data_IF_567027075203
#
_entry.id   IF_567027075203
#
_cell.length_a   1.000
_cell.length_b   1.000
_cell.length_c   1.000
_cell.angle_alpha   90.00
_cell.angle_beta   90.00
_cell.angle_gamma   90.00
#
_symmetry.space_group_name_H-M   'P 1'
#
loop_
_entity.id
_entity.type
_entity.pdbx_description
1 polymer ?
#
# COMPACT_ATOMS: atom_id res chain seq x y z
N UNK A 1 4.52 41.17 -5.44
CA UNK A 1 4.33 40.37 -3.83
C UNK A 1 3.18 41.14 -3.26
N UNK A 2 2.07 41.81 -3.95
CA UNK A 2 0.78 42.40 -3.37
C UNK A 2 -0.12 41.07 -3.23
N UNK A 3 0.19 39.84 -3.53
CA UNK A 3 -0.95 38.75 -3.68
C UNK A 3 -0.55 37.86 -2.29
N UNK A 4 0.74 37.42 -1.72
CA UNK A 4 1.31 36.95 -0.35
C UNK A 4 0.14 37.81 1.29
N UNK A 5 0.17 38.46 1.32
CA UNK A 5 -0.23 39.56 2.03
C UNK A 5 -1.66 39.61 2.07
N UNK A 6 -2.40 39.33 1.49
CA UNK A 6 -4.09 39.51 1.17
C UNK A 6 -4.63 37.50 2.15
N UNK A 7 -3.34 37.04 1.04
CA UNK A 7 -3.92 35.32 1.46
C UNK A 7 -3.58 35.23 3.30
N UNK A 8 -2.78 36.21 3.80
CA UNK A 8 -1.77 35.76 5.51
C UNK A 8 -3.02 36.54 5.99
N UNK A 9 -3.89 37.36 5.84
CA UNK A 9 -5.21 38.10 6.36
C UNK A 9 -6.28 37.33 6.70
N UNK A 10 -6.41 36.00 5.86
CA UNK A 10 -7.65 35.64 5.33
C UNK A 10 -7.77 34.77 6.93
N UNK A 11 -6.44 33.90 7.21
CA UNK A 11 -6.31 33.03 7.73
C UNK A 11 -6.70 32.43 9.22
N UNK A 12 -7.08 33.68 9.83
CA UNK A 12 -7.40 33.89 10.96
C UNK A 12 -8.79 33.65 11.45
N UNK A 13 -9.46 33.09 10.65
CA UNK A 13 -11.28 32.48 10.49
C UNK A 13 -11.74 31.35 9.42
N UNK A 14 -11.37 30.78 10.66
CA UNK A 14 -11.91 28.90 9.71
C UNK A 14 -10.55 28.26 9.88
N UNK A 15 -10.09 27.27 9.95
CA UNK A 15 -9.31 25.86 8.99
C UNK A 15 -10.83 25.53 8.53
N UNK A 16 -10.71 25.68 7.05
CA UNK A 16 -10.98 25.39 6.20
C UNK A 16 -11.30 23.61 6.29
N UNK A 17 -12.38 22.94 6.30
CA UNK A 17 -12.12 21.30 6.50
C UNK A 17 -13.33 21.02 5.46
N UNK A 18 -12.70 19.70 5.15
CA UNK A 18 -13.80 19.32 4.01
C UNK A 18 -13.72 17.83 4.12
N UNK A 19 -15.48 17.32 4.38
CA UNK A 19 -15.66 16.25 4.40
C UNK A 19 -15.32 15.31 3.31
N UNK A 20 -15.13 13.99 3.37
CA UNK A 20 -14.94 13.00 2.06
C UNK A 20 -15.44 11.78 2.68
N UNK A 21 -15.96 11.08 1.50
CA UNK A 21 -16.67 9.89 1.98
C UNK A 21 -15.55 8.59 1.07
N UNK A 22 -16.12 7.61 1.75
CA UNK A 22 -15.38 6.35 1.27
C UNK A 22 -16.31 5.81 -0.19
N UNK A 23 -15.87 5.89 -0.95
CA UNK A 23 -16.47 5.20 -2.68
C UNK A 23 -16.73 3.71 -2.16
N UNK A 24 -15.31 3.37 -2.05
CA UNK A 24 -15.05 1.42 -2.13
C UNK A 24 -14.57 1.44 -1.24
N UNK A 25 -14.17 -0.24 -0.92
CA UNK A 25 -13.08 -0.46 -0.13
C UNK A 25 -12.34 -1.64 -0.77
N UNK A 26 -11.05 -1.59 -0.41
CA UNK A 26 -10.13 -2.97 -1.18
C UNK A 26 -10.00 -4.20 -0.21
N UNK A 27 -10.39 -5.14 -1.13
CA UNK A 27 -10.13 -6.54 -0.33
C UNK A 27 -8.59 -7.27 -0.67
N UNK A 28 -7.16 -7.69 0.23
CA UNK A 28 -6.10 -8.18 -0.14
C UNK A 28 -5.79 -9.23 0.67
N UNK A 29 -4.83 -9.36 0.25
CA UNK A 29 -4.56 -10.74 1.13
C UNK A 29 -3.61 -10.56 2.34
N UNK A 30 -3.62 -9.10 2.85
CA UNK A 30 -3.19 -8.61 4.09
C UNK A 30 -4.21 -7.97 5.21
N UNK A 31 -4.26 -8.74 6.58
CA UNK A 31 -5.52 -8.73 7.31
C UNK A 31 -4.68 -7.65 8.31
N UNK A 32 -3.01 -7.52 8.12
CA UNK A 32 -2.27 -6.22 8.99
C UNK A 32 -1.42 -5.57 8.04
N UNK A 33 -0.98 -4.34 8.86
CA UNK A 33 0.30 -3.55 7.86
C UNK A 33 1.24 -4.28 8.00
N UNK A 34 2.22 -5.46 8.05
CA UNK A 34 3.02 -5.94 9.17
C UNK A 34 3.02 -6.91 7.21
N UNK A 35 4.25 -6.98 6.29
CA UNK A 35 4.32 -7.66 5.26
C UNK A 35 3.81 -7.00 4.17
N UNK A 36 3.24 -5.85 4.52
CA UNK A 36 2.71 -5.23 3.15
C UNK A 36 4.08 -4.05 2.35
N UNK A 37 4.11 -4.01 1.01
CA UNK A 37 5.09 -3.81 0.13
C UNK A 37 5.27 -2.07 0.51
N UNK A 38 6.16 -1.45 0.28
CA UNK A 38 6.34 0.13 0.85
C UNK A 38 5.61 0.84 -0.08
N UNK A 39 5.65 0.21 -1.32
CA UNK A 39 5.15 0.72 -2.65
C UNK A 39 4.15 0.16 -3.50
N UNK A 40 3.08 0.75 -4.05
CA UNK A 40 2.46 0.02 -5.22
C UNK A 40 3.56 -0.32 -6.42
N UNK A 41 3.01 -1.37 -6.96
CA UNK A 41 3.71 -1.88 -8.42
C UNK A 41 5.21 -2.94 -7.79
N UNK A 42 5.38 -2.64 -6.35
CA UNK A 42 6.81 -3.54 -5.81
C UNK A 42 6.48 -4.78 -5.97
N UNK A 43 5.62 -5.36 -6.01
CA UNK A 43 5.27 -6.84 -5.72
C UNK A 43 4.16 -6.58 -6.71
N UNK A 44 4.13 -7.15 -8.57
CA UNK A 44 2.79 -7.50 -9.41
C UNK A 44 2.02 -8.14 -8.94
N UNK A 45 2.45 -9.25 -8.09
CA UNK A 45 1.61 -10.47 -8.11
C UNK A 45 0.40 -10.10 -6.83
N UNK A 46 0.55 -9.50 -6.31
CA UNK A 46 -0.19 -9.13 -5.33
C UNK A 46 -1.65 -8.52 -6.34
N UNK A 47 -2.71 -9.77 -5.70
CA UNK A 47 -4.08 -9.21 -6.24
C UNK A 47 -4.78 -8.09 -5.15
N UNK A 48 -5.39 -7.41 -5.86
CA UNK A 48 -6.98 -6.96 -5.16
C UNK A 48 -8.20 -7.18 -5.80
N UNK A 49 -9.35 -6.53 -5.02
CA UNK A 49 -11.02 -6.59 -5.32
C UNK A 49 -11.04 -5.28 -4.78
N UNK A 50 -11.34 -4.02 -5.30
CA UNK A 50 -12.19 -3.50 -5.22
C UNK A 50 -13.73 -3.40 -5.28
N UNK A 51 -13.88 -3.19 -4.33
CA UNK A 51 -15.49 -3.10 -3.72
C UNK A 51 -16.82 -2.17 -3.54
N UNK A 52 -17.14 -1.06 -4.28
CA UNK A 52 -17.96 -0.33 -4.15
C UNK A 52 -19.15 -0.39 -3.00
N UNK A 53 -19.25 0.76 -2.44
CA UNK A 53 -20.29 1.24 -1.84
C UNK A 53 -21.58 1.47 -2.46
N UNK A 54 -22.61 0.94 -2.24
CA UNK A 54 -23.91 0.76 -2.92
C UNK A 54 -23.85 2.00 -3.87
N UNK A 55 -24.07 2.87 -3.14
CA UNK A 55 -24.42 4.34 -3.81
C UNK A 55 -23.50 4.96 -5.22
N UNK A 56 -22.01 3.99 -4.93
CA UNK A 56 -21.44 4.88 -5.87
C UNK A 56 -20.99 3.56 -7.04
N UNK A 57 -21.43 2.56 -6.65
CA UNK A 57 -21.11 0.88 -7.53
C UNK A 57 -22.05 1.05 -8.50
N UNK A 58 -21.96 1.57 -9.49
CA UNK A 58 -22.74 1.32 -10.76
C UNK A 58 -22.25 1.38 -12.12
N UNK A 59 -22.71 0.79 -13.33
CA UNK A 59 -22.09 0.46 -14.63
C UNK A 59 -21.58 2.16 -15.05
N UNK A 60 -22.10 2.78 -15.05
CA UNK A 60 -22.47 4.25 -15.61
C UNK A 60 -20.87 4.84 -14.86
N UNK A 61 -20.68 4.28 -13.51
CA UNK A 61 -19.54 5.31 -12.93
C UNK A 61 -18.25 4.56 -13.44
N UNK A 62 -18.31 3.21 -13.95
CA UNK A 62 -16.68 2.70 -14.24
C UNK A 62 -16.73 2.45 -15.74
N UNK A 63 -17.64 3.21 -16.68
CA UNK A 63 -17.81 2.85 -18.24
C UNK A 63 -16.49 3.84 -18.64
N UNK A 64 -15.77 2.90 -19.26
CA UNK A 64 -14.79 3.64 -20.08
C UNK A 64 -13.57 2.75 -19.36
N UNK A 65 -13.79 2.69 -18.00
CA UNK A 65 -12.14 2.27 -16.85
C UNK A 65 -11.69 1.47 -17.88
N UNK A 66 -11.95 0.19 -18.36
CA UNK A 66 -11.91 -0.87 -18.71
C UNK A 66 -10.60 -0.54 -19.87
N UNK A 67 -10.59 0.76 -20.74
CA UNK A 67 -9.80 1.25 -22.06
C UNK A 67 -8.27 1.92 -20.58
N UNK A 68 -8.33 1.58 -19.88
CA UNK A 68 -6.99 1.89 -18.77
C UNK A 68 -6.37 0.80 -18.33
N UNK A 69 -4.96 0.44 -18.70
CA UNK A 69 -4.36 -0.64 -17.69
C UNK A 69 -4.18 -0.39 -16.24
N UNK A 70 -3.96 0.98 -16.04
CA UNK A 70 -3.99 1.27 -14.70
C UNK A 70 -4.80 2.50 -14.54
N UNK A 71 -5.13 2.30 -13.01
CA UNK A 71 -5.30 3.52 -11.88
C UNK A 71 -4.88 3.80 -10.82
N UNK A 72 -5.12 5.43 -10.22
CA UNK A 72 -4.66 5.92 -9.38
C UNK A 72 -5.64 5.71 -7.82
N UNK A 73 -5.29 4.64 -7.12
CA UNK A 73 -6.31 5.31 -5.68
C UNK A 73 -6.02 6.01 -5.22
N UNK A 74 -7.11 7.10 -4.60
CA UNK A 74 -7.01 7.95 -3.58
C UNK A 74 -7.39 7.21 -2.41
N UNK A 75 -6.86 6.74 -0.84
CA UNK A 75 -7.29 5.96 -0.37
C UNK A 75 -6.77 6.77 1.38
N UNK A 76 -7.40 6.14 2.53
CA UNK A 76 -7.10 6.58 3.97
C UNK A 76 -6.72 5.66 4.37
N UNK A 77 -5.39 5.88 5.39
CA UNK A 77 -4.75 5.31 6.33
C UNK A 77 -5.68 4.75 7.89
N UNK A 78 -6.58 3.35 7.73
CA UNK A 78 -7.40 3.32 8.42
C UNK A 78 -7.10 3.06 9.67
N UNK A 79 -6.08 2.06 10.18
CA UNK A 79 -4.79 2.24 11.14
C UNK A 79 -4.36 2.76 11.69
N UNK A 80 -4.01 4.36 11.57
CA UNK A 80 -3.09 5.42 12.17
C UNK A 80 -3.88 7.08 12.20
N UNK A 81 -5.27 6.91 12.70
CA UNK A 81 -6.32 7.36 12.48
C UNK A 81 -5.60 8.12 13.79
N UNK A 82 -4.51 9.35 14.35
CA UNK A 82 -4.00 9.72 15.42
C UNK A 82 -4.88 11.71 15.10
N UNK A 83 -5.37 11.61 16.58
CA UNK A 83 -5.90 13.16 16.93
C UNK A 83 -4.42 13.93 16.17
N UNK A 84 -3.22 13.76 16.55
CA UNK A 84 -1.95 14.52 15.88
C UNK A 84 -1.32 14.45 14.85
N UNK A 85 -0.85 14.52 14.24
CA UNK A 85 0.13 14.32 13.25
C UNK A 85 1.34 15.01 13.74
N UNK A 86 2.55 14.88 13.17
CA UNK A 86 3.97 15.07 12.99
C UNK A 86 4.10 15.71 11.98
N UNK A 87 4.83 16.44 11.92
CA UNK A 87 5.91 17.95 11.15
C UNK A 87 6.81 17.32 10.47
N UNK A 88 7.66 16.39 10.96
CA UNK A 88 8.17 15.72 10.91
C UNK A 88 8.33 13.81 11.26
N UNK A 89 9.05 13.38 10.58
CA UNK A 89 8.94 11.67 10.48
C UNK A 89 10.64 11.12 10.60
N UNK A 90 10.47 9.80 10.84
CA UNK A 90 11.65 9.21 10.62
C UNK A 90 11.68 7.84 9.94
N UNK A 91 11.90 8.51 8.67
CA UNK A 91 12.27 7.05 7.69
C UNK A 91 13.11 5.97 8.03
N UNK A 92 12.53 4.53 8.38
CA UNK A 92 12.90 3.76 7.98
C UNK A 92 14.47 3.36 7.74
N UNK A 93 14.02 3.65 6.22
CA UNK A 93 15.07 3.54 4.80
C UNK A 93 16.46 4.40 5.34
N UNK A 94 16.61 5.42 6.32
CA UNK A 94 17.35 6.43 6.97
C UNK A 94 18.39 6.12 8.20
N UNK A 95 17.74 4.45 8.50
CA UNK A 95 18.22 4.42 9.79
C UNK A 95 17.81 4.61 11.11
N UNK A 96 16.45 5.61 11.10
CA UNK A 96 15.77 5.97 12.05
C UNK A 96 16.14 7.17 13.11
N UNK A 97 17.41 7.42 12.17
CA UNK A 97 17.67 9.01 13.81
C UNK A 97 17.81 10.25 12.69
N UNK A 98 17.39 10.14 11.24
CA UNK A 98 17.52 11.06 10.40
C UNK A 98 15.77 11.52 10.44
N UNK A 99 15.68 12.99 10.47
CA UNK A 99 14.60 13.97 10.75
C UNK A 99 14.27 14.15 9.16
N UNK A 100 12.85 13.99 8.55
CA UNK A 100 12.45 14.36 7.68
C UNK A 100 11.28 14.90 7.46
N UNK A 101 10.91 16.71 6.89
CA UNK A 101 9.55 16.70 6.85
C UNK A 101 8.71 15.69 6.50
N UNK A 102 7.15 15.54 6.93
CA UNK A 102 6.49 14.70 6.53
C UNK A 102 6.13 14.88 4.93
N UNK A 103 6.43 15.75 4.40
CA UNK A 103 5.66 16.14 2.92
C UNK A 103 7.04 15.77 1.84
N UNK A 104 8.01 15.74 2.77
CA UNK A 104 9.10 15.13 2.05
C UNK A 104 9.21 13.36 2.10
N UNK A 105 8.05 13.02 2.51
CA UNK A 105 8.43 11.36 2.81
C UNK A 105 6.35 10.78 2.51
N UNK A 106 6.29 9.39 2.09
CA UNK A 106 4.96 9.10 2.14
C UNK A 106 4.50 8.57 3.42
N UNK A 107 4.81 8.71 4.81
CA UNK A 107 4.33 8.83 5.61
C UNK A 107 2.91 9.16 6.03
N UNK A 108 2.47 7.86 6.64
CA UNK A 108 0.82 7.82 7.04
C UNK A 108 0.52 8.97 8.21
N UNK A 109 1.64 9.31 9.32
CA UNK A 109 1.54 10.72 10.25
C UNK A 109 1.46 12.19 9.61
N UNK A 110 0.63 12.04 8.67
CA UNK A 110 0.66 13.27 7.92
C UNK A 110 -0.54 13.99 8.64
N UNK A 111 -0.92 15.60 8.12
CA UNK A 111 -2.43 16.07 8.58
C UNK A 111 -3.39 15.87 8.33
N UNK A 112 -3.37 15.08 6.53
CA UNK A 112 -4.45 14.06 5.87
C UNK A 112 -3.94 12.97 5.77
N UNK A 113 -4.53 11.95 6.66
CA UNK A 113 -4.29 10.78 6.24
C UNK A 113 -4.21 9.88 5.08
N UNK A 114 -4.55 10.51 3.56
CA UNK A 114 -4.61 10.02 2.83
C UNK A 114 -3.23 9.89 1.98
N UNK A 115 -3.55 8.17 1.25
CA UNK A 115 -2.31 7.47 0.82
C UNK A 115 -2.86 7.41 -0.64
N UNK A 116 -1.83 7.74 -1.60
CA UNK A 116 -1.88 7.73 -3.20
C UNK A 116 -0.88 5.97 -3.78
N UNK A 117 -1.73 5.20 -4.44
CA UNK A 117 -0.92 4.40 -5.22
C UNK A 117 -1.56 3.92 -6.36
N UNK A 118 -0.56 3.92 -7.22
CA UNK A 118 -0.79 3.70 -8.82
C UNK A 118 -1.12 1.63 -8.56
N UNK A 119 -2.14 1.27 -9.14
CA UNK A 119 -2.40 -0.27 -9.57
C UNK A 119 -2.53 -0.65 -11.40
N UNK A 120 -2.32 -1.90 -11.19
CA UNK A 120 -3.28 -2.14 -12.57
C UNK A 120 -3.96 -3.02 -12.68
N UNK A 121 -5.35 -2.02 -13.26
CA UNK A 121 -6.36 -2.73 -13.38
C UNK A 121 -6.54 -3.97 -14.18
N UNK A 122 -6.65 -5.04 -13.77
CA UNK A 122 -6.34 -6.39 -14.90
C UNK A 122 -8.18 -6.81 -14.96
N UNK A 123 -9.00 -6.49 -14.90
CA UNK A 123 -10.44 -6.47 -15.41
C UNK A 123 -11.48 -6.10 -14.23
N UNK A 124 -12.57 -5.69 -14.89
CA UNK A 124 -13.61 -5.33 -14.15
C UNK A 124 -14.52 -6.46 -14.55
N UNK A 125 -15.51 -6.86 -13.49
CA UNK A 125 -16.69 -8.18 -13.44
C UNK A 125 -18.02 -7.32 -12.10
N UNK A 126 -19.19 -7.59 -13.10
CA UNK A 126 -19.78 -7.32 -12.20
C UNK A 126 -20.83 -8.32 -11.41
N UNK A 127 -21.43 -7.98 -9.73
CA UNK A 127 -21.80 -9.11 -9.23
C UNK A 127 -23.50 -9.08 -9.50
N UNK A 128 -23.73 -9.95 -8.49
CA UNK A 128 -25.53 -10.64 -8.86
C UNK A 128 -26.46 -9.61 -9.10
N UNK A 129 -25.63 -8.05 -8.23
CA UNK A 129 -26.92 -6.97 -8.62
C UNK A 129 -26.24 -5.91 -9.24
N UNK A 130 -25.52 -6.65 -10.31
CA UNK A 130 -24.78 -5.77 -11.39
C UNK A 130 -24.33 -4.40 -10.94
N UNK A 131 -23.48 -4.58 -9.72
CA UNK A 131 -22.77 -3.58 -9.08
C UNK A 131 -21.28 -4.12 -9.41
N UNK A 132 -19.96 -3.08 -9.93
CA UNK A 132 -18.99 -3.70 -10.20
C UNK A 132 -18.11 -4.11 -9.52
N UNK A 133 -17.07 -4.57 -9.73
CA UNK A 133 -15.81 -5.43 -8.84
C UNK A 133 -14.45 -5.10 -9.77
N UNK A 134 -13.38 -4.13 -9.73
CA UNK A 134 -12.35 -3.80 -9.79
C UNK A 134 -11.40 -4.75 -9.58
N UNK A 135 -10.99 -5.89 -10.17
CA UNK A 135 -9.78 -6.55 -10.07
C UNK A 135 -8.74 -5.93 -10.48
N UNK A 136 -7.36 -5.69 -9.12
CA UNK A 136 -5.86 -5.16 -9.44
C UNK A 136 -4.96 -5.56 -8.99
N UNK A 137 -3.53 -5.28 -9.66
CA UNK A 137 -2.57 -5.96 -9.23
C UNK A 137 -2.02 -4.80 -8.37
N UNK A 138 -0.76 -5.46 -7.66
CA UNK A 138 0.18 -3.93 -6.90
C UNK A 138 -0.18 -3.40 -5.91
N UNK A 139 -1.27 -3.47 -5.42
CA UNK A 139 -1.58 -2.62 -4.51
C UNK A 139 -0.90 -2.91 -3.12
N UNK A 140 -0.29 -1.66 -2.90
CA UNK A 140 0.34 -1.86 -1.50
C UNK A 140 -0.56 -1.53 -0.01
N UNK A 141 -2.18 -2.12 -0.14
CA UNK A 141 -2.99 -1.81 0.87
C UNK A 141 -3.53 -2.79 1.48
N UNK A 142 -3.73 -2.62 2.67
CA UNK A 142 -4.23 -3.56 4.03
C UNK A 142 -6.01 -3.72 3.32
N UNK A 143 -6.37 -5.09 3.69
CA UNK A 143 -7.58 -5.15 3.86
C UNK A 143 -8.55 -4.63 4.41
N UNK A 144 -9.73 -4.28 3.70
CA UNK A 144 -10.66 -2.95 4.20
C UNK A 144 -9.74 -1.65 3.81
N UNK A 145 -9.34 -1.66 3.49
CA UNK A 145 -8.35 -0.13 3.28
C UNK A 145 -9.90 0.99 2.64
N UNK A 146 -10.15 2.06 2.96
CA UNK A 146 -11.13 2.85 2.09
C UNK A 146 -10.61 3.53 1.15
N UNK A 147 -11.08 3.38 0.33
CA UNK A 147 -11.18 4.04 -1.04
C UNK A 147 -11.57 5.40 -0.94
N UNK A 148 -11.27 7.03 -1.56
CA UNK A 148 -11.89 7.51 -1.81
C UNK A 148 -11.88 8.33 -3.08
N UNK A 149 -11.51 7.96 -3.99
CA UNK A 149 -11.15 8.28 -5.17
C UNK A 149 -10.88 7.38 -6.20
N UNK A 150 -11.08 7.11 -7.63
CA UNK A 150 -10.19 6.60 -8.20
C UNK A 150 -10.32 7.28 -9.33
N UNK A 151 -8.84 7.35 -10.39
CA UNK A 151 -8.76 8.21 -11.67
C UNK A 151 -7.86 7.48 -12.89
N UNK A 152 -7.94 7.42 -13.79
CA UNK A 152 -7.23 7.01 -14.94
C UNK A 152 -6.11 7.22 -14.84
N UNK A 153 -4.91 6.42 -14.99
CA UNK A 153 -3.27 6.92 -15.24
C UNK A 153 -3.24 7.44 -16.75
N UNK A 154 -2.29 8.59 -16.37
CA UNK A 154 -2.57 8.57 -18.15
C UNK A 154 -0.78 8.92 -18.35
N UNK A 155 -0.21 8.10 -19.09
CA UNK A 155 1.19 7.74 -19.59
C UNK A 155 1.73 9.33 -19.79
N UNK A 156 0.93 9.95 -20.24
CA UNK A 156 2.02 11.28 -20.69
C UNK A 156 2.18 12.50 -19.54
N UNK A 157 0.66 12.33 -18.84
CA UNK A 157 0.69 13.48 -17.99
C UNK A 157 1.49 12.79 -16.62
N UNK A 158 1.33 11.17 -16.01
CA UNK A 158 2.18 10.91 -15.13
C UNK A 158 3.25 10.61 -14.92
N UNK A 159 3.88 10.39 -15.70
CA UNK A 159 4.88 9.81 -15.83
C UNK A 159 6.62 10.80 -16.80
N UNK A 160 7.19 10.54 -15.83
CA UNK A 160 8.17 11.55 -15.17
C UNK A 160 9.54 10.82 -14.94
N UNK A 161 10.04 9.73 -16.04
CA UNK A 161 11.34 9.04 -15.95
C UNK A 161 12.87 9.78 -15.28
N UNK A 162 12.62 11.40 -15.71
CA UNK A 162 13.70 11.87 -15.54
C UNK A 162 13.18 12.45 -13.80
N UNK A 163 12.42 12.17 -13.32
CA UNK A 163 12.48 12.69 -11.68
C UNK A 163 13.35 11.54 -10.59
N UNK A 164 13.85 13.02 -10.16
CA UNK A 164 14.68 12.38 -8.71
C UNK A 164 14.49 11.88 -7.58
N UNK A 165 14.41 10.48 -7.37
CA UNK A 165 13.59 9.75 -6.00
C UNK A 165 14.19 10.31 -4.13
N UNK A 166 15.52 10.99 -4.77
CA UNK A 166 16.22 11.08 -3.68
C UNK A 166 16.72 10.03 -2.86
N UNK A 167 16.62 10.14 -1.55
CA UNK A 167 16.66 8.84 -0.74
C UNK A 167 16.21 7.79 -0.89
N UNK A 168 14.92 8.19 -1.60
CA UNK A 168 13.96 6.73 -1.66
C UNK A 168 14.46 5.81 -3.37
N UNK A 169 14.87 6.17 -4.32
CA UNK A 169 15.33 5.96 -5.55
C UNK A 169 16.77 4.91 -5.13
N UNK A 170 17.58 5.20 -3.90
CA UNK A 170 18.83 4.40 -3.57
C UNK A 170 18.59 2.90 -2.80
N UNK A 171 17.29 2.75 -2.95
CA UNK A 171 17.04 1.22 -1.83
C UNK A 171 15.61 0.49 -2.97
N UNK A 172 15.47 1.17 -3.91
CA UNK A 172 14.44 0.52 -4.85
C UNK A 172 14.57 -0.77 -5.37
N UNK A 173 15.91 -1.02 -5.67
CA UNK A 173 16.27 -2.01 -6.01
C UNK A 173 16.55 -3.27 -4.96
N UNK A 174 16.73 -3.25 -3.90
CA UNK A 174 17.41 -4.35 -2.10
C UNK A 174 16.00 -5.19 -1.96
N UNK A 175 17.36 -6.29 -2.71
CA UNK A 175 16.11 -7.64 -2.42
C UNK A 175 16.87 -8.76 -1.50
N UNK A 176 16.07 -9.56 -0.91
CA UNK A 176 16.88 -10.54 -0.42
C UNK A 176 16.71 -11.89 -0.73
N UNK A 177 17.42 -12.49 -0.37
CA UNK A 177 17.54 -13.98 -0.63
C UNK A 177 16.48 -14.22 -0.11
N UNK A 178 15.35 -15.61 -0.14
CA UNK A 178 14.52 -15.79 0.17
C UNK A 178 14.43 -17.72 0.22
N UNK A 179 14.28 -18.50 1.07
CA UNK A 179 14.38 -19.93 1.31
C UNK A 179 12.91 -20.10 1.97
N UNK A 180 12.18 -21.28 1.32
CA UNK A 180 10.96 -21.32 1.80
C UNK A 180 11.15 -23.46 2.07
N UNK A 181 11.16 -23.70 2.87
CA UNK A 181 11.10 -25.45 3.17
C UNK A 181 9.94 -26.13 2.24
N UNK A 182 9.94 -27.07 1.49
CA UNK A 182 9.45 -27.33 0.77
C UNK A 182 7.98 -27.83 0.96
N UNK A 183 8.34 -28.50 2.49
CA UNK A 183 7.42 -28.90 3.58
C UNK A 183 6.22 -27.83 3.50
N UNK A 184 6.84 -26.22 3.90
CA UNK A 184 6.15 -25.64 4.15
C UNK A 184 5.67 -24.71 3.11
N UNK A 185 6.27 -24.78 2.05
CA UNK A 185 5.50 -24.20 0.63
C UNK A 185 4.20 -25.40 0.03
N UNK A 186 4.05 -26.09 0.35
CA UNK A 186 2.80 -27.03 0.04
C UNK A 186 1.93 -26.63 0.98
N UNK A 187 1.72 -26.00 1.96
CA UNK A 187 0.48 -25.35 3.16
C UNK A 187 0.27 -24.08 2.63
N UNK A 188 0.87 -23.49 1.47
CA UNK A 188 0.36 -22.52 0.87
C UNK A 188 -0.50 -22.31 -0.22
N UNK A 189 -1.18 -22.09 -0.47
CA UNK A 189 -2.48 -22.18 -2.28
C UNK A 189 -1.42 -21.92 -3.08
N UNK A 190 -1.37 -22.54 -4.34
CA UNK A 190 0.07 -22.56 -5.04
C UNK A 190 -0.31 -21.47 -5.68
N UNK A 191 -1.75 -20.85 -6.08
CA UNK A 191 -1.77 -19.00 -6.48
C UNK A 191 -1.44 -17.91 -5.84
N UNK A 192 -0.90 -18.13 -4.65
CA UNK A 192 -0.24 -17.32 -3.72
C UNK A 192 1.03 -17.62 -3.69
N UNK A 193 1.64 -18.43 -4.25
CA UNK A 193 3.21 -18.62 -3.88
C UNK A 193 3.62 -17.49 -4.04
N UNK A 194 3.48 -17.26 -5.77
CA UNK A 194 4.80 -16.35 -6.53
C UNK A 194 4.44 -14.44 -5.52
N UNK A 195 3.12 -14.51 -4.71
CA UNK A 195 2.98 -12.99 -4.31
C UNK A 195 3.78 -13.51 -3.23
N UNK A 196 3.56 -14.58 -2.08
CA UNK A 196 4.37 -14.58 -0.92
C UNK A 196 5.63 -14.32 -1.21
N UNK A 197 6.77 -15.08 -2.31
CA UNK A 197 7.67 -15.16 -2.48
C UNK A 197 8.50 -13.38 -2.81
N UNK A 198 7.72 -13.09 -3.36
CA UNK A 198 8.10 -11.46 -3.87
C UNK A 198 7.82 -10.54 -3.15
N UNK A 199 6.96 -10.91 -1.68
CA UNK A 199 6.53 -10.10 -0.74
C UNK A 199 7.92 -10.29 0.37
N UNK A 200 8.51 -11.27 0.83
CA UNK A 200 9.33 -12.18 1.42
C UNK A 200 10.80 -11.24 0.92
N UNK A 201 11.00 -11.26 -0.43
CA UNK A 201 12.03 -10.95 -1.44
C UNK A 201 12.44 -9.16 -0.90
N UNK A 202 11.15 -8.43 -0.63
CA UNK A 202 11.06 -6.87 -0.14
C UNK A 202 12.08 -7.05 1.27
N UNK A 203 12.03 -8.10 1.61
CA UNK A 203 12.46 -8.09 3.61
C UNK A 203 11.39 -7.01 4.26
N UNK A 204 10.46 -7.80 4.42
CA UNK A 204 9.50 -6.95 5.44
C UNK A 204 9.72 -6.71 6.97
N UNK A 205 10.78 -6.54 6.83
CA UNK A 205 11.62 -6.79 8.64
C UNK A 205 11.68 -5.36 8.75
N UNK A 206 11.24 -4.21 10.03
CA UNK A 206 11.87 -3.24 10.15
C UNK A 206 13.34 -2.93 10.32
N UNK A 207 13.48 -1.82 9.66
CA UNK A 207 15.04 -1.55 8.73
C UNK A 207 15.81 -1.53 10.07
N UNK A 208 15.90 -1.42 11.07
CA UNK A 208 16.50 -1.51 12.50
C UNK A 208 16.46 -2.26 13.01
N UNK A 209 15.90 -3.55 12.82
CA UNK A 209 15.92 -4.52 13.79
C UNK A 209 16.98 -5.97 12.92
N UNK A 210 18.35 -6.09 13.24
CA UNK A 210 18.94 -7.26 12.72
C UNK A 210 19.66 -8.02 14.11
N UNK A 211 18.19 -8.75 14.90
CA UNK A 211 18.42 -9.48 15.15
C UNK A 211 18.28 -11.40 14.26
N UNK A 212 19.54 -12.08 14.17
CA UNK A 212 19.67 -12.97 13.01
C UNK A 212 18.77 -14.26 14.39
N UNK A 213 18.40 -14.05 15.23
CA UNK A 213 17.86 -15.15 16.31
C UNK A 213 16.18 -14.97 16.47
N UNK A 214 15.73 -13.74 15.70
CA UNK A 214 14.51 -13.15 15.77
C UNK A 214 13.93 -13.81 15.27
N UNK A 215 12.65 -14.36 15.32
CA UNK A 215 11.60 -15.14 14.55
C UNK A 215 10.19 -13.65 13.84
N UNK A 216 10.10 -13.35 13.31
CA UNK A 216 9.10 -12.48 12.70
C UNK A 216 7.91 -12.64 12.37
N UNK A 217 6.78 -12.37 11.96
CA UNK A 217 5.55 -13.15 11.66
C UNK A 217 4.46 -11.91 10.99
N UNK A 218 3.98 -12.28 9.59
CA UNK A 218 2.83 -11.79 9.42
C UNK A 218 2.19 -12.16 8.94
N UNK A 219 0.59 -11.91 8.52
CA UNK A 219 -0.50 -12.83 8.17
C UNK A 219 -0.61 -12.56 6.80
N UNK A 220 -0.90 -13.44 6.08
CA UNK A 220 -1.15 -13.18 4.47
C UNK A 220 -2.03 -14.26 3.73
N UNK A 221 -2.94 -13.98 3.51
CA UNK A 221 -3.30 -14.58 2.35
C UNK A 221 -4.52 -15.55 3.59
N UNK A 222 -4.91 -15.30 4.99
CA UNK A 222 -5.20 -16.30 6.07
C UNK A 222 -4.57 -16.97 6.65
N UNK A 223 -2.91 -17.04 6.27
CA UNK A 223 -1.74 -17.34 7.13
C UNK A 223 -1.54 -16.74 8.00
N UNK A 224 -0.68 -17.45 8.85
CA UNK A 224 0.30 -16.63 9.70
C UNK A 224 1.84 -17.26 9.31
N UNK A 225 2.71 -16.06 8.32
CA UNK A 225 3.86 -16.40 8.10
C UNK A 225 5.08 -16.43 8.74
N UNK A 226 5.94 -17.23 9.53
CA UNK A 226 7.10 -16.47 10.41
C UNK A 226 8.42 -16.93 9.88
N UNK A 227 9.54 -16.07 10.05
CA UNK A 227 10.61 -16.31 9.12
C UNK A 227 11.87 -15.72 10.01
N UNK A 228 12.76 -15.98 9.81
CA UNK A 228 13.87 -15.45 10.12
C UNK A 228 15.37 -14.77 9.57
N UNK A 229 15.70 -14.57 9.29
CA UNK A 229 16.64 -13.21 8.46
C UNK A 229 18.33 -13.61 9.01
N UNK A 230 19.12 -14.55 8.20
CA UNK A 230 20.77 -14.57 8.97
C UNK A 230 21.33 -14.59 7.54
N UNK A 231 22.73 -13.61 7.40
CA UNK A 231 23.61 -14.09 6.70
C UNK A 231 23.04 -13.13 5.11
N UNK A 232 21.74 -12.35 5.25
CA UNK A 232 21.18 -12.11 4.02
C UNK A 232 20.22 -12.55 3.39
N UNK A 233 19.72 -13.94 3.69
CA UNK A 233 18.85 -14.87 3.62
C UNK A 233 17.55 -15.29 4.68
N UNK A 234 16.59 -14.84 4.07
CA UNK A 234 14.96 -14.90 4.46
C UNK A 234 14.55 -16.50 4.51
N UNK A 235 14.96 -17.36 5.82
CA UNK A 235 14.29 -18.69 5.70
C UNK A 235 12.74 -18.82 6.59
N UNK A 236 11.96 -19.18 5.97
CA UNK A 236 10.62 -19.33 6.19
C UNK A 236 10.59 -20.32 7.27
N UNK A 237 10.10 -20.59 8.92
CA UNK A 237 10.18 -21.07 9.51
C UNK A 237 8.76 -21.80 10.15
N UNK A 238 8.00 -21.13 9.97
CA UNK A 238 6.49 -21.93 10.03
C UNK A 238 5.28 -21.31 9.36
N UNK A 239 4.43 -21.90 8.75
CA UNK A 239 3.14 -21.31 8.31
C UNK A 239 1.75 -22.21 9.05
N UNK A 240 0.97 -21.15 9.06
CA UNK A 240 0.24 -21.23 10.44
C UNK A 240 -1.64 -21.29 9.45
N UNK A 241 -2.55 -22.13 9.36
CA UNK A 241 -3.78 -21.24 9.18
C UNK A 241 -4.07 -20.33 10.47
N UNK A 242 -4.22 -18.38 10.02
CA UNK A 242 -4.92 -17.80 11.15
C UNK A 242 -5.80 -18.68 11.77
N UNK A 243 -6.38 -18.55 13.27
CA UNK A 243 -7.55 -18.84 13.66
C UNK A 243 -8.63 -18.01 13.59
N UNK A 244 -10.11 -18.57 13.38
CA UNK A 244 -10.62 -17.06 13.66
C UNK A 244 -11.15 -16.74 14.79
#
# INVERSE_FOLDING_TARGET
>A
MVHLESWTRRRDKMKEQYEIQAIAHIVTDFSSKFGIPRQSGLVEELEGKILFEPEYGTKEAVKGLEEFSHIWLIWGFSENRRENYSLTVRPPKLGGNTRKGVFSTRSPFRPNGMGLSCVRLEKIEFDEKERPILYVKGADLMNGTPIFDIKPYIPYSDCHPEAEGSFASVHQNDRIKVDIPEELERLVPEEKRPALYAVLEQDPRPAYQQDPERIYGFPFAGMEIRFRVKDNCLTVCEVKQESC
#
